data_IF_177798725702
#
_entry.id   IF_177798725702
#
_cell.length_a   1.000
_cell.length_b   1.000
_cell.length_c   1.000
_cell.angle_alpha   90.00
_cell.angle_beta   90.00
_cell.angle_gamma   90.00
#
_symmetry.space_group_name_H-M   'P 1'
#
loop_
_entity.id
_entity.type
_entity.pdbx_description
1 polymer ?
#
# COMPACT_ATOMS: atom_id res chain seq x y z
N UNK A 1 -22.83 25.72 -4.26
CA UNK A 1 -23.80 25.85 -2.80
C UNK A 1 -24.95 24.32 -2.95
N UNK A 2 -25.97 24.95 -3.63
CA UNK A 2 -27.26 23.86 -4.21
C UNK A 2 -26.32 22.97 -4.86
N UNK A 3 -25.38 22.17 -5.73
CA UNK A 3 -24.95 21.88 -6.41
C UNK A 3 -24.30 20.14 -5.43
N UNK A 4 -23.57 20.88 -4.15
CA UNK A 4 -23.04 19.93 -3.04
C UNK A 4 -24.23 19.60 -2.13
N UNK A 5 -25.60 20.30 -2.06
CA UNK A 5 -26.61 20.07 -1.34
C UNK A 5 -27.20 19.51 -1.98
N UNK A 6 -27.64 18.99 -3.09
CA UNK A 6 -28.38 17.75 -3.85
C UNK A 6 -27.62 16.45 -3.78
N UNK A 7 -26.61 16.58 -3.83
CA UNK A 7 -25.42 15.58 -3.31
C UNK A 7 -25.43 14.58 -2.22
N UNK A 8 -25.44 16.08 -1.27
CA UNK A 8 -25.30 15.30 0.51
C UNK A 8 -27.13 14.48 0.30
N UNK A 9 -28.13 14.94 -0.60
CA UNK A 9 -29.44 14.38 -0.34
C UNK A 9 -29.75 12.39 -0.83
N UNK A 10 -28.52 12.78 -1.85
CA UNK A 10 -28.73 11.57 -2.53
C UNK A 10 -27.83 10.46 -2.07
N UNK A 11 -26.62 11.09 -0.94
CA UNK A 11 -26.22 10.04 -0.18
C UNK A 11 -26.88 9.45 0.87
N UNK A 12 -28.10 9.76 1.21
CA UNK A 12 -28.73 8.73 2.44
C UNK A 12 -29.71 7.78 1.52
N UNK A 13 -29.72 8.05 0.70
CA UNK A 13 -30.40 7.25 -0.39
C UNK A 13 -29.51 5.93 -1.19
N UNK A 14 -28.48 6.51 -1.17
CA UNK A 14 -27.32 5.88 -2.10
C UNK A 14 -26.58 4.90 -1.18
N UNK A 15 -26.36 5.52 0.29
CA UNK A 15 -25.92 4.46 1.67
C UNK A 15 -27.12 3.61 1.93
N UNK A 16 -28.42 3.92 1.92
CA UNK A 16 -29.36 2.66 2.29
C UNK A 16 -29.35 1.74 1.37
N UNK A 17 -29.26 2.18 -0.21
CA UNK A 17 -29.62 1.10 -1.19
C UNK A 17 -27.91 0.30 -0.83
N UNK A 18 -26.38 0.51 -1.00
CA UNK A 18 -25.83 -0.61 0.15
C UNK A 18 -25.69 -1.12 1.13
N UNK A 19 -26.75 -0.09 2.15
CA UNK A 19 -26.81 -0.94 3.85
C UNK A 19 -27.99 -1.76 3.31
N UNK A 20 -28.88 -1.79 2.52
CA UNK A 20 -29.99 -2.90 2.30
C UNK A 20 -29.56 -3.75 1.12
N UNK A 21 -28.85 -3.91 0.64
CA UNK A 21 -28.00 -4.89 -0.93
C UNK A 21 -27.13 -5.86 0.86
N UNK A 22 -26.87 -5.52 1.73
CA UNK A 22 -26.35 -6.20 2.82
C UNK A 22 -27.12 -6.79 3.84
N UNK A 23 -28.10 -6.13 3.71
CA UNK A 23 -29.00 -7.08 4.88
C UNK A 23 -30.16 -7.87 4.45
N UNK A 24 -29.97 -7.74 2.96
CA UNK A 24 -31.16 -8.95 2.19
C UNK A 24 -30.79 -10.15 2.14
N UNK A 25 -29.31 -10.09 2.19
CA UNK A 25 -28.03 -11.04 2.24
C UNK A 25 -27.90 -12.01 3.54
N UNK A 26 -28.15 -11.54 4.52
CA UNK A 26 -28.25 -12.06 5.86
C UNK A 26 -29.55 -13.42 5.88
N UNK A 27 -30.41 -13.31 5.14
CA UNK A 27 -31.59 -13.83 5.54
C UNK A 27 -31.84 -14.90 3.84
N UNK A 28 -30.69 -15.70 4.12
CA UNK A 28 -30.86 -16.83 2.53
C UNK A 28 -30.18 -16.65 1.26
N UNK A 29 -28.64 -16.88 1.39
CA UNK A 29 -28.23 -17.40 0.48
C UNK A 29 -27.79 -18.79 0.11
N UNK A 30 -28.11 -19.39 -0.31
CA UNK A 30 -28.01 -20.36 -1.06
C UNK A 30 -27.16 -19.79 -2.16
N UNK A 31 -25.93 -20.38 -2.36
CA UNK A 31 -25.21 -19.47 -4.08
C UNK A 31 -25.88 -19.86 -4.93
N UNK A 32 -26.48 -18.54 -5.45
CA UNK A 32 -27.11 -18.91 -6.90
C UNK A 32 -26.03 -17.40 -7.42
N UNK A 33 -24.36 -18.34 -8.21
CA UNK A 33 -23.86 -17.48 -9.38
C UNK A 33 -24.95 -16.90 -10.00
N UNK A 34 -25.18 -16.08 -10.53
CA UNK A 34 -26.07 -14.72 -10.91
C UNK A 34 -24.67 -14.54 -12.00
N UNK A 35 -25.10 -15.36 -13.73
CA UNK A 35 -25.28 -15.24 -14.95
C UNK A 35 -25.69 -13.74 -14.91
N UNK A 36 -24.74 -12.77 -15.38
CA UNK A 36 -25.34 -11.09 -15.78
C UNK A 36 -25.19 -11.97 -17.62
N UNK A 37 -25.92 -10.84 -18.32
CA UNK A 37 -25.95 -10.69 -19.93
C UNK A 37 -24.67 -9.52 -19.93
N UNK A 38 -24.34 -9.36 -21.38
CA UNK A 38 -23.45 -8.26 -22.28
C UNK A 38 -23.70 -6.89 -21.27
N UNK A 39 -25.29 -6.32 -21.82
CA UNK A 39 -25.52 -4.91 -21.29
C UNK A 39 -25.20 -5.20 -19.89
N UNK A 40 -25.96 -5.82 -19.35
CA UNK A 40 -25.40 -5.42 -17.81
C UNK A 40 -24.47 -5.58 -17.44
N UNK A 41 -23.35 -6.49 -17.81
CA UNK A 41 -21.91 -6.33 -17.32
C UNK A 41 -21.48 -4.85 -18.08
N UNK A 42 -21.80 -4.45 -19.45
CA UNK A 42 -21.44 -2.71 -19.57
C UNK A 42 -22.04 -1.52 -18.37
N UNK A 43 -23.26 -1.83 -18.37
CA UNK A 43 -23.75 -1.29 -17.51
C UNK A 43 -22.92 -1.02 -15.97
N UNK A 44 -22.52 -1.78 -15.33
CA UNK A 44 -21.85 -2.28 -14.21
C UNK A 44 -20.42 -1.46 -14.35
N UNK A 45 -19.65 -1.59 -15.48
CA UNK A 45 -18.07 -1.47 -15.95
C UNK A 45 -18.55 0.60 -15.94
N UNK A 46 -19.33 0.82 -16.43
CA UNK A 46 -19.40 2.31 -16.79
C UNK A 46 -19.88 3.09 -14.97
N UNK A 47 -20.50 2.12 -14.55
CA UNK A 47 -21.03 2.71 -13.02
C UNK A 47 -20.27 2.67 -12.20
N UNK A 48 -18.81 1.85 -12.44
CA UNK A 48 -17.79 1.66 -11.69
C UNK A 48 -16.78 3.14 -12.03
N UNK A 49 -16.67 3.43 -13.64
CA UNK A 49 -15.57 4.00 -13.59
C UNK A 49 -15.99 5.78 -13.58
N UNK A 50 -17.42 6.11 -13.41
CA UNK A 50 -18.42 6.81 -12.74
C UNK A 50 -17.21 7.90 -11.47
N UNK A 51 -17.60 6.05 -10.42
CA UNK A 51 -17.39 5.77 -8.99
C UNK A 51 -15.91 6.37 -8.66
N UNK A 52 -14.93 5.69 -10.00
CA UNK A 52 -13.63 5.77 -9.77
C UNK A 52 -13.36 6.98 -9.88
N UNK A 53 -14.22 7.92 -10.91
CA UNK A 53 -13.90 9.63 -11.38
C UNK A 53 -14.25 10.30 -10.00
N UNK A 54 -15.13 9.83 -9.42
CA UNK A 54 -15.85 10.70 -8.22
C UNK A 54 -14.83 10.20 -7.33
N UNK A 55 -13.91 9.29 -7.16
CA UNK A 55 -13.11 9.24 -5.91
C UNK A 55 -11.93 10.16 -6.58
N UNK A 56 -11.34 9.98 -7.38
CA UNK A 56 -10.22 10.64 -7.53
C UNK A 56 -10.85 11.98 -7.33
N UNK A 57 -11.93 12.93 -8.05
CA UNK A 57 -11.94 14.38 -7.75
C UNK A 57 -12.06 15.00 -6.12
N UNK A 58 -12.50 13.63 -5.41
CA UNK A 58 -12.33 14.03 -3.77
C UNK A 58 -10.95 13.57 -3.16
N UNK A 59 -10.18 12.89 -3.82
CA UNK A 59 -8.61 12.95 -3.94
C UNK A 59 -7.96 13.96 -3.82
N UNK A 60 -8.35 14.19 -4.81
CA UNK A 60 -7.87 16.07 -5.52
C UNK A 60 -7.69 17.01 -4.47
N UNK A 61 -9.22 17.29 -4.20
CA UNK A 61 -9.54 17.84 -3.41
C UNK A 61 -9.07 18.00 -1.93
N UNK A 62 -9.10 16.66 -1.02
CA UNK A 62 -8.39 16.51 -0.26
C UNK A 62 -6.95 16.88 -0.08
N UNK A 63 -5.97 16.27 -1.55
CA UNK A 63 -4.54 16.27 -1.86
C UNK A 63 -4.34 17.96 -1.13
N UNK A 64 -5.21 18.69 -2.12
CA UNK A 64 -5.26 20.21 -2.22
C UNK A 64 -5.72 20.76 -0.34
N UNK A 65 -6.82 20.44 -0.03
CA UNK A 65 -7.41 21.32 0.96
C UNK A 65 -6.61 21.05 2.50
N UNK A 66 -6.73 19.49 2.68
CA UNK A 66 -6.42 18.70 3.84
C UNK A 66 -4.91 18.61 3.93
N UNK A 67 -3.87 18.25 2.76
CA UNK A 67 -2.66 17.71 2.93
C UNK A 67 -1.58 19.02 2.52
N UNK A 68 -2.25 20.21 1.43
CA UNK A 68 -1.31 21.27 1.32
C UNK A 68 -0.42 20.54 0.02
N UNK A 69 -0.70 19.53 -1.09
CA UNK A 69 -0.06 18.81 -1.74
C UNK A 69 0.21 19.97 -2.82
N UNK A 70 -0.55 20.01 -3.40
CA UNK A 70 -0.51 21.32 -4.28
C UNK A 70 -1.13 23.00 -3.58
N UNK A 71 -0.54 23.03 -2.64
CA UNK A 71 -1.04 24.51 -1.71
C UNK A 71 -2.54 25.04 -2.39
N UNK A 72 -2.73 25.03 -3.84
CA UNK A 72 -3.92 25.67 -4.16
C UNK A 72 -4.18 24.95 -5.43
N UNK A 73 -5.95 25.24 -5.59
CA UNK A 73 -5.88 24.41 -7.14
C UNK A 73 -5.28 25.14 -8.48
N UNK A 74 -5.40 24.27 -8.91
CA UNK A 74 -4.47 24.73 -10.43
C UNK A 74 -4.85 23.69 -11.27
N UNK A 75 -5.94 24.91 -12.29
CA UNK A 75 -6.59 23.58 -13.21
C UNK A 75 -5.61 22.91 -13.98
N UNK A 76 -4.24 23.13 -14.51
CA UNK A 76 -2.91 22.62 -15.47
C UNK A 76 -2.60 20.86 -14.50
N UNK A 77 -2.46 21.52 -13.00
CA UNK A 77 -2.28 20.23 -12.21
C UNK A 77 -3.55 19.14 -12.58
N UNK A 78 -4.56 19.75 -12.18
CA UNK A 78 -6.12 19.16 -12.01
C UNK A 78 -6.30 18.10 -13.42
N UNK A 79 -5.94 18.56 -14.52
CA UNK A 79 -6.44 17.88 -15.63
C UNK A 79 -5.45 16.65 -15.43
N UNK A 80 -4.09 16.69 -15.50
CA UNK A 80 -2.78 16.12 -15.62
C UNK A 80 -3.41 14.82 -14.12
N UNK A 81 -3.48 15.49 -13.14
CA UNK A 81 -4.00 14.70 -12.15
C UNK A 81 -5.04 13.28 -12.36
N UNK A 82 -6.56 14.16 -13.34
CA UNK A 82 -7.38 12.81 -13.46
C UNK A 82 -6.99 12.35 -14.53
N UNK A 83 -5.78 12.18 -15.34
CA UNK A 83 -5.25 11.05 -16.78
C UNK A 83 -4.50 9.91 -15.67
N UNK A 84 -4.02 10.61 -14.63
CA UNK A 84 -2.88 9.88 -13.55
C UNK A 84 -4.01 8.79 -12.73
N UNK A 85 -3.20 7.32 -12.75
CA UNK A 85 -4.29 6.41 -11.92
C UNK A 85 -3.59 6.17 -10.87
N UNK A 86 -3.76 5.67 -9.74
CA UNK A 86 -3.74 5.62 -8.59
C UNK A 86 -2.48 5.38 -8.09
N UNK A 87 -1.48 4.55 -8.73
CA UNK A 87 -0.26 4.07 -8.97
C UNK A 87 0.55 5.51 -8.73
N UNK A 88 0.59 5.95 -9.73
CA UNK A 88 1.12 7.18 -10.45
C UNK A 88 1.02 8.37 -9.34
N UNK A 89 0.17 8.80 -8.98
CA UNK A 89 -0.63 9.71 -7.91
C UNK A 89 0.25 9.23 -6.32
N UNK A 90 0.47 7.52 -5.80
CA UNK A 90 1.06 7.36 -4.95
C UNK A 90 2.48 7.38 -5.23
N UNK A 91 2.96 7.34 -6.02
CA UNK A 91 4.42 7.44 -6.43
C UNK A 91 4.95 8.47 -6.21
N UNK A 92 4.73 9.66 -6.81
CA UNK A 92 4.21 11.15 -6.22
C UNK A 92 4.35 11.50 -5.23
N UNK A 93 3.19 10.90 -3.95
CA UNK A 93 3.25 11.30 -2.84
C UNK A 93 4.73 10.33 -2.10
N UNK A 94 4.59 9.74 -2.73
CA UNK A 94 6.38 8.93 -2.16
C UNK A 94 7.85 9.37 -2.22
N UNK A 95 7.94 9.94 -3.64
CA UNK A 95 9.34 10.46 -4.12
C UNK A 95 9.24 12.26 -3.43
N UNK A 96 7.64 12.90 -2.85
CA UNK A 96 8.22 14.11 -2.41
C UNK A 96 7.74 14.25 -1.11
N UNK A 97 7.93 12.87 -0.40
CA UNK A 97 7.73 12.64 1.13
C UNK A 97 6.32 12.80 1.48
N UNK A 98 5.44 13.19 0.97
CA UNK A 98 4.12 13.24 1.10
C UNK A 98 3.36 12.09 1.79
N UNK A 99 3.57 11.24 3.10
CA UNK A 99 3.47 10.58 3.54
C UNK A 99 1.69 10.44 4.22
N UNK A 100 1.27 11.02 4.40
CA UNK A 100 -0.09 11.86 4.92
C UNK A 100 -1.14 11.60 3.57
N UNK A 101 -0.79 12.22 2.34
CA UNK A 101 -1.27 11.97 1.24
C UNK A 101 -1.24 10.59 0.85
N UNK A 102 0.21 10.16 0.90
CA UNK A 102 0.13 8.32 0.19
C UNK A 102 -0.51 7.48 1.28
N UNK A 103 -1.27 7.85 2.43
CA UNK A 103 -1.64 6.67 3.54
C UNK A 103 -3.36 7.31 2.64
N UNK A 104 -3.77 8.58 2.16
CA UNK A 104 -5.06 8.66 1.90
C UNK A 104 -5.53 8.13 0.46
N UNK A 105 -4.41 8.46 -0.17
CA UNK A 105 -4.04 7.45 -1.93
C UNK A 105 -4.73 6.16 -1.72
N UNK A 106 -3.34 5.20 -0.82
CA UNK A 106 -3.32 3.85 -0.77
C UNK A 106 -4.76 3.37 0.01
N UNK A 107 -5.59 3.89 1.08
CA UNK A 107 -6.74 3.87 1.47
C UNK A 107 -7.86 4.12 0.63
N UNK A 108 -8.14 4.78 -0.09
CA UNK A 108 -8.61 5.03 -1.65
C UNK A 108 -9.10 4.16 -2.63
N UNK A 109 -7.51 3.97 -3.17
CA UNK A 109 -7.77 2.97 -4.04
C UNK A 109 -7.61 1.49 -4.16
N UNK A 110 -8.00 1.06 -2.89
CA UNK A 110 -8.18 -0.17 -2.72
C UNK A 110 -9.66 -0.46 -3.56
N UNK A 111 -9.76 -1.45 -4.86
CA UNK A 111 -8.84 -2.75 -4.64
C UNK A 111 -7.59 -2.52 -5.67
N UNK A 112 -7.78 -1.08 -6.31
CA UNK A 112 -7.07 -1.35 -7.63
C UNK A 112 -5.72 -1.42 -7.84
N UNK A 113 -4.34 -1.38 -6.31
CA UNK A 113 -3.27 -1.17 -6.27
C UNK A 113 -3.32 -2.57 -5.79
N UNK A 114 -2.11 -3.30 -6.77
CA UNK A 114 -1.69 -4.63 -6.51
C UNK A 114 -0.73 -4.66 -5.95
N UNK A 115 -0.31 -5.24 -4.31
CA UNK A 115 0.53 -5.87 -3.93
C UNK A 115 2.15 -5.41 -4.33
N UNK A 116 2.14 -5.69 -5.92
CA UNK A 116 3.43 -5.77 -6.05
C UNK A 116 4.00 -4.02 -6.70
N UNK A 117 2.77 -3.48 -6.96
CA UNK A 117 2.98 -1.95 -7.02
C UNK A 117 2.57 -1.37 -5.62
N UNK A 118 2.49 -2.13 -4.69
CA UNK A 118 2.51 -1.33 -3.35
C UNK A 118 3.92 -1.17 -2.85
N UNK A 119 4.61 -2.36 -3.03
CA UNK A 119 6.23 -2.81 -2.98
C UNK A 119 7.43 -1.35 -3.69
N UNK A 120 6.54 -1.51 -4.60
CA UNK A 120 7.26 -0.04 -5.94
C UNK A 120 6.96 1.12 -5.18
N UNK A 121 5.72 1.15 -4.78
CA UNK A 121 5.80 2.61 -4.40
C UNK A 121 6.50 3.00 -2.87
N UNK A 122 6.73 1.73 -2.26
CA UNK A 122 7.38 1.99 -0.60
C UNK A 122 8.72 2.21 -1.14
N UNK A 123 9.29 1.62 -2.22
CA UNK A 123 10.60 1.89 -2.71
C UNK A 123 11.38 3.11 -2.70
N UNK A 124 10.28 4.28 -3.17
CA UNK A 124 10.13 5.35 -3.58
C UNK A 124 10.55 6.31 -2.25
N UNK A 125 9.88 6.09 -1.15
CA UNK A 125 9.76 6.56 -0.06
C UNK A 125 11.85 6.97 0.13
N UNK A 126 11.74 7.92 0.70
CA UNK A 126 13.18 8.69 0.60
C UNK A 126 13.48 8.21 2.03
N UNK A 127 15.10 7.42 2.29
CA UNK A 127 16.02 6.95 3.46
C UNK A 127 15.80 7.53 4.20
N UNK A 128 15.90 9.26 4.39
CA UNK A 128 16.19 10.17 5.41
C UNK A 128 14.74 10.15 6.08
N UNK A 129 13.57 9.82 5.89
CA UNK A 129 12.03 9.74 6.17
C UNK A 129 12.53 8.62 7.45
N UNK A 130 12.12 8.81 8.57
CA UNK A 130 12.08 7.53 9.76
C UNK A 130 11.11 6.13 9.28
N UNK A 131 11.82 5.13 9.40
CA UNK A 131 10.52 4.32 9.70
C UNK A 131 8.87 4.48 10.28
N UNK A 132 9.64 5.02 11.61
CA UNK A 132 8.13 5.37 12.10
C UNK A 132 7.15 5.92 11.54
N UNK A 133 7.64 7.25 10.70
CA UNK A 133 6.63 8.10 9.87
C UNK A 133 5.39 7.16 9.00
N UNK A 134 5.99 5.65 8.65
CA UNK A 134 5.61 5.08 7.23
C UNK A 134 5.49 3.35 7.73
N UNK A 135 5.58 2.88 8.60
CA UNK A 135 5.71 1.65 9.39
C UNK A 135 3.94 0.76 9.13
N UNK A 136 3.44 1.82 9.59
CA UNK A 136 1.95 1.32 9.34
C UNK A 136 1.47 1.20 7.69
N UNK A 137 2.15 1.61 6.59
CA UNK A 137 1.91 1.40 5.14
C UNK A 137 2.70 -0.38 4.91
N UNK A 138 3.68 -0.65 5.67
CA UNK A 138 4.61 -2.04 5.36
C UNK A 138 3.47 -3.07 5.26
N UNK A 139 3.39 -3.50 4.06
CA UNK A 139 2.53 -4.76 3.75
C UNK A 139 2.89 -5.83 4.51
N UNK A 140 1.95 -6.12 5.70
CA UNK A 140 2.40 -7.50 6.27
C UNK A 140 1.82 -8.62 5.52
N UNK A 141 2.71 -9.71 5.09
CA UNK A 141 2.64 -10.71 4.32
C UNK A 141 1.78 -11.51 5.25
N UNK A 142 1.85 -12.58 6.63
CA UNK A 142 1.16 -12.92 7.45
C UNK A 142 -0.25 -12.52 7.53
N UNK A 143 -0.74 -11.24 7.39
CA UNK A 143 -1.83 -10.70 7.21
C UNK A 143 -2.97 -10.97 5.71
N UNK A 144 -1.52 -10.95 4.51
CA UNK A 144 -2.33 -11.00 3.54
C UNK A 144 -2.75 -12.44 3.35
N UNK A 145 -1.80 -13.15 3.75
CA UNK A 145 -2.39 -15.21 3.96
C UNK A 145 -3.73 -15.17 4.74
N UNK A 146 -4.67 -14.32 5.38
CA UNK A 146 -5.26 -14.16 6.26
C UNK A 146 -6.19 -13.67 5.79
N UNK A 147 -6.17 -12.37 4.98
CA UNK A 147 -7.24 -12.01 3.98
C UNK A 147 -7.74 -12.48 2.86
N UNK A 148 -7.28 -13.34 1.93
CA UNK A 148 -7.38 -13.85 0.98
C UNK A 148 -8.33 -15.18 1.21
N UNK A 149 -8.39 -15.69 2.51
CA UNK A 149 -9.41 -16.49 3.84
C UNK A 149 -10.42 -16.46 3.45
N UNK A 150 -10.31 -14.65 3.64
CA UNK A 150 -11.84 -14.04 4.38
C UNK A 150 -12.76 -12.89 3.00
N UNK A 151 -11.76 -12.96 2.18
CA UNK A 151 -12.25 -11.96 0.69
C UNK A 151 -13.47 -13.38 -0.03
N UNK A 152 -13.16 -14.57 0.11
CA UNK A 152 -14.02 -15.26 -0.51
C UNK A 152 -15.44 -15.88 -0.05
N UNK A 153 -15.62 -14.88 0.69
CA UNK A 153 -17.30 -15.01 1.21
C UNK A 153 -18.12 -13.54 1.46
N UNK A 154 -17.41 -12.09 1.04
CA UNK A 154 -18.14 -11.19 0.53
C UNK A 154 -17.60 -10.33 -0.34
N UNK A 155 -16.51 -10.76 -1.29
CA UNK A 155 -15.77 -9.76 -2.54
C UNK A 155 -16.96 -9.93 -3.78
N UNK A 156 -17.74 -8.70 -4.34
CA UNK A 156 -17.80 -8.89 -5.81
C UNK A 156 -17.11 -8.08 -6.37
N UNK A 157 -15.56 -8.07 -6.23
CA UNK A 157 -14.46 -7.28 -7.08
C UNK A 157 -14.27 -7.97 -8.33
N UNK A 158 -13.56 -7.67 -9.50
CA UNK A 158 -13.70 -8.10 -10.65
C UNK A 158 -13.37 -9.92 -10.90
N UNK A 159 -12.69 -10.20 -9.63
CA UNK A 159 -13.31 -12.06 -10.25
C UNK A 159 -14.01 -12.39 -10.29
N UNK A 160 -15.52 -11.96 -9.41
CA UNK A 160 -16.98 -12.36 -9.60
C UNK A 160 -17.50 -12.15 -11.23
N UNK A 161 -17.02 -11.35 -11.98
CA UNK A 161 -17.39 -10.78 -13.52
C UNK A 161 -16.12 -11.18 -14.34
N UNK A 162 -15.25 -11.64 -13.98
CA UNK A 162 -14.01 -12.05 -15.25
C UNK A 162 -13.80 -13.63 -15.04
N UNK A 163 -13.97 -14.45 -16.07
CA UNK A 163 -13.33 -15.74 -15.77
C UNK A 163 -11.97 -15.65 -15.92
N UNK A 164 -11.00 -14.42 -15.52
CA UNK A 164 -9.94 -14.79 -15.88
C UNK A 164 -9.42 -15.55 -14.44
N UNK A 165 -8.65 -16.69 -14.80
CA UNK A 165 -7.73 -17.41 -14.12
C UNK A 165 -6.20 -16.61 -13.20
N UNK A 166 -6.39 -15.11 -13.77
CA UNK A 166 -5.33 -14.76 -13.79
C UNK A 166 -5.07 -13.84 -12.12
N UNK A 167 -6.00 -14.12 -11.32
CA UNK A 167 -5.79 -13.02 -10.28
C UNK A 167 -5.52 -14.27 -8.88
N UNK A 168 -4.90 -15.56 -9.43
CA UNK A 168 -3.84 -16.19 -8.34
C UNK A 168 -2.52 -15.98 -8.84
N UNK A 169 -2.19 -14.86 -8.28
CA UNK A 169 -0.57 -14.25 -8.22
C UNK A 169 -0.70 -15.10 -6.78
N UNK A 170 -0.02 -15.83 -6.64
CA UNK A 170 0.44 -16.43 -5.79
C UNK A 170 1.28 -15.18 -5.21
N UNK A 171 1.43 -15.09 -3.92
CA UNK A 171 1.79 -13.92 -2.91
C UNK A 171 3.29 -14.56 -2.76
N UNK A 172 3.93 -14.01 -3.30
CA UNK A 172 5.35 -14.66 -3.63
C UNK A 172 6.29 -13.77 -2.80
N UNK A 173 6.30 -14.59 -1.44
CA UNK A 173 7.25 -14.56 -0.18
C UNK A 173 8.66 -13.83 -1.01
N UNK A 174 9.39 -14.70 -1.87
CA UNK A 174 10.38 -14.04 -2.28
C UNK A 174 10.67 -12.38 -2.43
N UNK A 175 9.30 -11.82 -3.27
CA UNK A 175 9.41 -10.46 -3.91
C UNK A 175 9.29 -10.05 -2.05
N UNK A 176 8.22 -10.04 -1.09
CA UNK A 176 8.98 -9.25 -0.20
C UNK A 176 10.13 -9.67 0.82
N UNK A 177 10.90 -11.26 0.86
CA UNK A 177 11.94 -11.29 1.20
C UNK A 177 13.28 -9.73 0.41
N UNK A 178 12.97 -9.76 -0.83
CA UNK A 178 13.90 -8.88 -1.74
C UNK A 178 13.64 -7.65 -1.60
N UNK A 179 12.18 -6.97 -1.02
CA UNK A 179 11.91 -6.30 -0.81
C UNK A 179 12.53 -5.36 0.25
N UNK A 180 12.32 -6.18 1.24
CA UNK A 180 13.00 -6.29 2.53
C UNK A 180 14.67 -5.87 2.61
N UNK A 181 15.25 -6.84 2.04
CA UNK A 181 16.89 -6.87 2.10
C UNK A 181 17.37 -5.72 0.81
N UNK A 182 16.61 -5.42 0.15
CA UNK A 182 17.21 -4.20 -0.70
C UNK A 182 16.72 -2.83 0.57
N UNK A 183 15.80 -2.84 1.14
CA UNK A 183 15.44 -1.36 1.80
C UNK A 183 15.96 -1.45 3.06
N UNK A 184 16.44 -2.67 3.62
CA UNK A 184 17.31 -2.57 5.01
C UNK A 184 18.90 -2.04 4.32
N UNK A 185 19.60 -2.67 3.34
CA UNK A 185 21.01 -2.41 2.78
C UNK A 185 20.87 -0.63 1.94
N UNK A 186 19.49 -0.68 1.95
CA UNK A 186 19.52 1.30 1.48
C UNK A 186 19.58 1.84 2.51
N UNK A 187 18.99 1.96 3.80
CA UNK A 187 19.35 2.35 4.99
C UNK A 187 20.60 2.17 5.42
N UNK A 188 21.01 0.81 5.52
CA UNK A 188 22.78 0.93 6.28
C UNK A 188 23.60 1.83 5.07
N UNK A 189 23.77 1.89 3.68
CA UNK A 189 24.26 2.40 2.97
C UNK A 189 24.05 4.26 3.38
N UNK A 190 23.34 4.53 3.64
CA UNK A 190 22.62 6.19 4.00
C UNK A 190 23.34 6.06 5.71
N UNK A 191 24.00 5.20 6.33
CA UNK A 191 24.17 5.15 7.98
C UNK A 191 22.70 5.56 8.66
N UNK A 192 21.70 5.02 8.20
CA UNK A 192 20.38 4.95 8.87
C UNK A 192 20.64 3.62 9.79
N UNK A 193 21.18 3.06 9.90
CA UNK A 193 21.48 1.60 11.32
C UNK A 193 20.52 1.37 11.71
N UNK A 194 20.00 2.75 12.35
CA UNK A 194 18.90 1.80 13.56
C UNK A 194 17.21 1.94 12.50
N UNK A 195 17.41 2.18 11.29
CA UNK A 195 16.03 2.25 10.25
C UNK A 195 16.57 0.97 9.76
N UNK A 196 17.86 0.46 9.85
CA UNK A 196 17.94 -0.82 8.99
C UNK A 196 17.71 -1.75 10.35
N UNK A 197 17.61 -1.85 11.14
CA UNK A 197 17.59 -2.77 12.21
C UNK A 197 16.03 -2.81 12.40
N UNK A 198 15.53 -1.60 12.72
CA UNK A 198 13.99 -1.67 13.33
C UNK A 198 13.44 -2.51 11.88
N UNK A 199 13.62 -2.49 10.85
CA UNK A 199 12.87 -2.91 9.63
C UNK A 199 13.19 -4.32 9.74
N UNK A 200 14.26 -4.85 9.69
CA UNK A 200 14.98 -6.01 10.21
C UNK A 200 14.20 -6.86 11.27
N UNK A 201 14.38 -6.11 12.60
CA UNK A 201 13.27 -6.39 13.42
C UNK A 201 11.81 -6.95 13.11
N UNK A 202 11.56 -6.05 12.18
CA UNK A 202 9.85 -6.41 11.71
C UNK A 202 9.75 -7.46 10.92
N UNK A 203 11.06 -7.70 9.79
CA UNK A 203 11.23 -8.96 8.93
C UNK A 203 10.96 -10.43 10.40
N UNK A 204 11.90 -10.32 10.77
CA UNK A 204 11.97 -11.29 11.97
C UNK A 204 10.43 -11.47 12.92
N UNK A 205 10.28 -10.68 13.58
CA UNK A 205 9.26 -10.65 14.62
C UNK A 205 8.16 -11.08 14.06
N UNK A 206 7.63 -10.20 13.21
CA UNK A 206 5.93 -9.90 12.88
C UNK A 206 6.04 -10.88 11.56
N UNK A 207 7.66 -10.87 10.82
CA UNK A 207 6.62 -11.89 9.61
C UNK A 207 7.64 -13.16 9.21
N UNK A 208 8.17 -13.24 10.47
CA UNK A 208 9.26 -15.17 10.71
C UNK A 208 9.81 -15.05 9.38
N UNK A 209 10.43 -14.51 8.78
CA UNK A 209 11.43 -14.30 7.78
C UNK A 209 12.97 -14.66 8.38
N UNK A 210 13.28 -16.00 8.44
CA UNK A 210 14.14 -16.11 9.52
C UNK A 210 15.41 -16.10 9.08
N UNK A 211 15.49 -15.85 7.44
CA UNK A 211 16.52 -14.94 6.72
C UNK A 211 16.60 -14.21 6.99
N UNK A 212 16.54 -13.38 7.95
CA UNK A 212 16.75 -11.83 8.22
C UNK A 212 18.07 -12.15 9.76
N UNK A 213 17.85 -13.68 10.27
CA UNK A 213 18.20 -13.57 11.51
C UNK A 213 19.89 -13.08 11.43
N UNK A 214 20.63 -13.60 10.47
CA UNK A 214 22.44 -13.17 10.44
C UNK A 214 22.26 -11.82 9.87
N UNK A 215 21.27 -11.19 9.16
CA UNK A 215 21.32 -9.98 8.63
C UNK A 215 21.01 -8.73 9.96
N UNK A 216 19.96 -9.22 11.05
CA UNK A 216 20.17 -8.38 12.16
C UNK A 216 21.50 -8.27 12.62
N UNK A 217 21.98 -9.61 12.98
CA UNK A 217 22.92 -9.73 13.94
C UNK A 217 24.02 -9.07 13.45
N UNK A 218 24.75 -9.39 12.06
CA UNK A 218 25.67 -8.01 11.50
C UNK A 218 25.62 -6.71 11.50
N UNK A 219 24.15 -6.09 11.14
CA UNK A 219 23.97 -4.69 11.75
C UNK A 219 23.66 -4.25 13.03
N UNK A 220 23.39 -5.04 13.83
CA UNK A 220 23.30 -5.10 15.37
C UNK A 220 25.17 -5.16 16.05
N UNK A 221 25.68 -6.04 14.93
CA UNK A 221 27.88 -5.54 15.50
C UNK A 221 27.97 -3.99 15.19
N UNK A 222 27.33 -3.90 14.26
CA UNK A 222 27.97 -2.59 13.73
C UNK A 222 27.53 -1.74 14.04
N UNK A 223 26.37 -1.42 14.51
CA UNK A 223 25.82 -0.28 15.65
C UNK A 223 26.53 -0.64 17.03
N UNK A 224 26.76 -1.78 17.29
CA UNK A 224 27.74 -2.06 18.44
C UNK A 224 29.21 -1.59 18.47
N UNK A 225 29.92 -1.80 17.65
CA UNK A 225 31.37 -1.54 16.96
C UNK A 225 31.59 0.27 16.54
N UNK A 226 30.38 0.79 15.18
CA UNK A 226 30.59 2.24 15.46
C UNK A 226 29.74 2.73 16.74
N UNK A 227 29.69 2.98 17.71
CA UNK A 227 29.29 3.04 18.99
C UNK A 227 30.47 3.01 19.88
N UNK A 228 31.32 2.24 20.02
CA UNK A 228 32.70 2.00 21.44
C UNK A 228 33.89 2.10 20.42
N UNK A 229 34.01 2.61 19.03
CA UNK A 229 34.84 2.35 18.11
C UNK A 229 34.96 4.11 17.42
N UNK A 230 35.70 4.91 17.46
CA UNK A 230 36.01 6.04 16.69
C UNK A 230 35.75 5.67 15.26
N UNK A 231 35.53 4.23 14.70
CA UNK A 231 35.03 3.72 13.08
C UNK A 231 34.13 3.62 12.59
N UNK A 232 33.69 4.02 11.63
CA UNK A 232 32.55 3.75 10.61
C UNK A 232 33.13 2.82 9.73
N UNK A 233 32.51 1.61 10.57
CA UNK A 233 33.04 0.23 9.98
C UNK A 233 31.43 -0.12 9.47
N UNK A 234 31.07 -0.17 7.94
CA UNK A 234 29.95 -0.49 6.82
C UNK A 234 29.80 -2.09 7.32
N UNK A 235 28.61 -2.30 7.33
CA UNK A 235 28.06 -3.60 7.33
C UNK A 235 29.14 -4.83 6.07
N UNK A 236 29.02 -4.60 5.04
CA UNK A 236 30.16 -5.53 4.07
C UNK A 236 31.49 -5.38 4.77
N UNK A 237 32.94 -4.50 5.69
CA UNK A 237 33.30 -4.79 5.52
C UNK A 237 33.14 -5.46 7.25
N UNK A 238 32.37 -5.64 8.07
CA UNK A 238 32.29 -6.20 9.35
C UNK A 238 31.90 -7.86 8.86
N UNK A 239 31.29 -8.17 7.78
CA UNK A 239 30.92 -9.05 7.29
C UNK A 239 31.79 -9.89 7.43
N UNK A 240 32.79 -9.32 6.73
CA UNK A 240 34.56 -10.00 6.16
C UNK A 240 35.54 -10.01 7.38
N UNK A 241 35.32 -9.51 8.12
CA UNK A 241 36.08 -9.55 9.33
C UNK A 241 36.47 -10.83 9.99
N UNK A 242 37.91 -11.36 10.48
CA UNK A 242 37.44 -12.02 11.55
C UNK A 242 37.25 -11.87 12.67
N UNK A 243 36.81 -13.24 13.53
CA UNK A 243 36.60 -13.07 14.87
C UNK A 243 37.17 -12.87 15.71
N UNK A 244 38.53 -12.51 15.63
CA UNK A 244 39.72 -12.21 16.58
C UNK A 244 40.18 -10.84 15.96
N UNK A 245 39.47 -10.31 14.48
CA UNK A 245 39.59 -8.72 14.32
C UNK A 245 37.88 -8.05 15.35
N UNK A 246 37.09 -8.46 15.17
CA UNK A 246 36.24 -7.81 16.17
C UNK A 246 35.58 -8.13 17.47
#
# INVERSE_FOLDING_TARGET
KQLFDNLYYSDEHFFQTIYDENLYLKDNVKEKQIQLNIPQKQVLLYRRKLLDEKRKLYLYDDLIKKYKIFQQYQSNIFEKFREWDYKQIALRCAREGHLKGLRLVLERAIPSILLIDLLSILNEICETVPLTEYEDLIPKFSLIEQKEFDRKENDWSDEFISSNEETKEEINRSLFIDWYKKKILSFESFGLIENALQLCKHALDIENFNEFFSFYNNLYLELLLNKTSDKDLTFEQIRNMSEEDI
#
